data_IF_963443877243
#
_entry.id   IF_963443877243
#
_cell.length_a   1.000
_cell.length_b   1.000
_cell.length_c   1.000
_cell.angle_alpha   90.00
_cell.angle_beta   90.00
_cell.angle_gamma   90.00
#
_symmetry.space_group_name_H-M   'P 1'
#
loop_
_entity.id
_entity.type
_entity.pdbx_description
1 polymer ?
#
# COMPACT_ATOMS: atom_id res chain seq x y z
N UNK A 1 17.35 -14.90 -18.98
CA UNK A 1 16.91 -14.25 -17.41
C UNK A 1 15.76 -12.78 -17.46
N UNK A 2 14.24 -12.81 -17.86
CA UNK A 2 14.15 -11.52 -17.07
C UNK A 2 13.78 -11.27 -16.17
N UNK A 3 14.56 -10.02 -16.03
CA UNK A 3 14.36 -10.11 -14.07
C UNK A 3 13.53 -9.06 -13.92
N UNK A 4 12.62 -9.94 -14.55
CA UNK A 4 11.18 -8.19 -14.97
C UNK A 4 9.48 -9.08 -14.53
N UNK A 5 9.64 -9.39 -13.33
CA UNK A 5 8.31 -9.82 -12.87
C UNK A 5 8.08 -9.17 -12.16
N UNK A 6 8.74 -8.59 -10.54
CA UNK A 6 8.27 -7.89 -9.47
C UNK A 6 9.11 -6.48 -9.64
N UNK A 7 8.32 -5.16 -9.88
CA UNK A 7 9.36 -4.07 -9.49
C UNK A 7 8.77 -3.44 -7.99
N UNK A 8 9.12 -2.81 -7.06
CA UNK A 8 8.95 -1.66 -6.29
C UNK A 8 8.01 -0.28 -6.88
N UNK A 9 6.84 -0.30 -5.69
CA UNK A 9 6.38 0.78 -6.63
C UNK A 9 5.81 1.52 -5.62
N UNK A 10 5.00 2.97 -5.91
CA UNK A 10 5.21 4.08 -4.86
C UNK A 10 3.51 4.13 -5.02
N UNK A 11 2.34 4.47 -4.73
CA UNK A 11 1.25 5.14 -4.69
C UNK A 11 0.96 5.32 -3.58
N UNK A 12 0.43 7.31 -4.10
CA UNK A 12 0.17 8.28 -2.99
C UNK A 12 -1.59 7.46 -2.63
N UNK A 13 -2.07 7.11 -1.09
CA UNK A 13 -3.68 7.02 -0.87
C UNK A 13 -4.49 8.30 -0.85
N UNK A 14 -5.30 7.70 -1.42
CA UNK A 14 -6.48 8.34 -1.02
C UNK A 14 -6.90 9.01 0.23
N UNK A 15 -7.82 9.86 0.85
CA UNK A 15 -8.18 10.28 1.88
C UNK A 15 -9.29 9.49 2.48
N UNK A 16 -9.91 9.20 1.86
CA UNK A 16 -10.35 7.44 1.88
C UNK A 16 -10.10 6.67 2.68
N UNK A 17 -8.66 6.35 2.59
CA UNK A 17 -8.60 4.86 3.20
C UNK A 17 -7.59 5.42 5.23
N UNK A 18 -7.87 7.07 4.99
CA UNK A 18 -7.55 7.75 6.34
C UNK A 18 -7.30 6.52 7.66
N UNK A 19 -8.54 5.85 7.58
CA UNK A 19 -8.81 5.22 8.93
C UNK A 19 -8.52 3.75 8.60
N UNK A 20 -8.19 3.46 7.48
CA UNK A 20 -7.56 2.14 7.23
C UNK A 20 -6.01 1.98 7.88
N UNK A 21 -5.98 0.34 9.16
CA UNK A 21 -4.63 0.05 9.44
C UNK A 21 -3.59 -0.68 8.38
N UNK A 22 -2.81 -0.48 8.60
CA UNK A 22 -1.24 -0.92 7.51
C UNK A 22 -1.58 -2.49 7.29
N UNK A 23 -2.22 -3.23 8.55
CA UNK A 23 -2.19 -4.62 7.96
C UNK A 23 -3.71 -4.76 7.48
N UNK A 24 -4.63 -4.13 7.16
CA UNK A 24 -5.88 -3.83 6.28
C UNK A 24 -5.58 -4.04 4.91
N UNK A 25 -4.76 -3.11 5.22
CA UNK A 25 -3.93 -2.68 3.42
C UNK A 25 -3.29 -3.39 3.35
N UNK A 26 -2.31 -4.11 3.95
CA UNK A 26 -1.66 -5.15 3.61
C UNK A 26 -1.98 -6.82 3.05
N UNK A 27 -3.19 -7.17 3.92
CA UNK A 27 -3.62 -7.87 3.67
C UNK A 27 -4.56 -7.98 2.40
N UNK A 28 -5.52 -6.46 2.21
CA UNK A 28 -6.38 -6.39 1.03
C UNK A 28 -5.47 -6.52 -0.12
N UNK A 29 -4.34 -5.99 -0.57
CA UNK A 29 -3.33 -5.66 -1.36
C UNK A 29 -2.66 -7.09 -1.69
N UNK A 30 -2.33 -7.56 -0.93
CA UNK A 30 -1.69 -9.12 -0.86
C UNK A 30 -2.83 -10.18 -1.29
N UNK A 31 -4.00 -10.12 -0.61
CA UNK A 31 -5.08 -11.22 -1.42
C UNK A 31 -5.78 -10.50 -3.15
N UNK A 32 -5.95 -9.35 -3.04
CA UNK A 32 -6.44 -8.65 -4.51
C UNK A 32 -5.20 -8.96 -5.47
N UNK A 33 -3.96 -8.39 -5.24
CA UNK A 33 -3.10 -8.35 -6.55
C UNK A 33 -1.56 -9.20 -5.85
N UNK A 34 -1.42 -9.94 -5.53
CA UNK A 34 -0.23 -10.72 -4.78
C UNK A 34 0.83 -9.65 -4.99
N UNK A 35 0.59 -8.23 -3.68
CA UNK A 35 1.44 -7.13 -3.62
C UNK A 35 1.83 -7.91 -1.94
N UNK A 36 3.14 -7.14 -1.82
CA UNK A 36 3.66 -6.55 -0.20
C UNK A 36 3.79 -5.42 0.18
N UNK A 37 3.06 -4.69 0.69
CA UNK A 37 3.42 -3.40 0.80
C UNK A 37 4.73 -3.52 1.96
N UNK A 38 5.27 -2.40 2.23
CA UNK A 38 6.84 -2.99 2.69
C UNK A 38 7.29 -1.31 3.59
N UNK A 39 6.23 -0.26 2.91
CA UNK A 39 7.08 0.92 4.00
C UNK A 39 5.51 1.80 3.85
N UNK A 40 5.41 3.03 4.20
CA UNK A 40 4.46 3.96 4.70
C UNK A 40 5.57 5.23 4.35
N UNK A 41 5.49 6.41 3.72
CA UNK A 41 5.77 7.48 4.31
C UNK A 41 4.92 8.17 4.24
N UNK A 42 5.26 9.60 5.00
CA UNK A 42 4.45 10.61 5.68
C UNK A 42 5.28 11.66 6.01
N UNK A 43 4.88 13.08 5.56
CA UNK A 43 5.76 14.22 5.90
C UNK A 43 6.64 14.19 5.98
N UNK A 44 7.37 13.22 4.98
CA UNK A 44 9.35 12.35 4.39
C UNK A 44 9.90 11.82 5.40
N UNK A 45 8.98 11.56 6.14
CA UNK A 45 9.54 10.25 7.17
C UNK A 45 8.86 8.50 6.44
N UNK A 46 10.09 7.83 6.06
CA UNK A 46 9.68 6.43 6.01
C UNK A 46 9.45 5.83 7.18
N UNK A 47 8.47 5.03 7.09
CA UNK A 47 7.29 4.28 8.78
C UNK A 47 7.55 2.83 7.94
N UNK A 48 7.77 1.76 9.14
CA UNK A 48 7.38 0.47 9.02
C UNK A 48 6.35 0.06 10.07
N UNK A 49 4.85 0.54 9.67
CA UNK A 49 3.81 0.58 10.78
C UNK A 49 3.64 -0.51 11.22
N UNK A 50 2.93 -0.58 12.83
CA UNK A 50 2.60 -2.14 13.24
C UNK A 50 1.76 -2.06 12.35
N UNK A 51 0.82 -3.73 12.74
CA UNK A 51 -0.13 -4.14 11.97
C UNK A 51 -1.41 -3.07 11.98
N UNK A 52 -1.54 -3.11 13.60
CA UNK A 52 -3.06 -2.40 13.95
C UNK A 52 -2.67 -0.57 13.81
N UNK A 53 -1.45 -0.50 13.25
CA UNK A 53 -1.50 1.40 13.04
C UNK A 53 -2.19 1.90 12.07
N UNK A 54 -2.94 2.83 12.40
CA UNK A 54 -3.70 3.17 11.70
C UNK A 54 -2.79 3.94 10.15
N UNK A 55 -3.08 4.60 9.30
CA UNK A 55 -2.56 4.75 8.03
C UNK A 55 -2.66 6.45 8.38
N UNK A 56 -1.73 7.28 8.00
CA UNK A 56 -1.69 8.98 8.31
C UNK A 56 -2.12 9.03 6.75
N UNK A 57 -2.97 10.18 7.23
CA UNK A 57 -3.29 11.06 5.70
C UNK A 57 -2.72 11.55 4.84
N UNK A 58 -2.90 11.03 3.36
CA UNK A 58 -1.90 11.66 2.52
C UNK A 58 -0.92 10.21 2.32
N UNK A 59 -0.31 9.61 3.12
CA UNK A 59 0.39 8.60 2.95
C UNK A 59 0.94 8.34 1.30
N UNK A 60 1.89 7.67 1.46
CA UNK A 60 2.54 7.43 0.34
C UNK A 60 2.86 5.83 0.82
N UNK A 61 2.17 4.82 0.02
CA UNK A 61 2.45 3.38 0.26
C UNK A 61 4.02 3.23 -0.84
N UNK A 62 4.46 2.20 -0.32
CA UNK A 62 6.11 1.26 -0.96
C UNK A 62 5.35 0.02 -1.24
N UNK A 63 5.56 -0.46 -2.17
CA UNK A 63 5.24 -2.31 -2.05
C UNK A 63 5.81 -2.54 -3.28
N UNK A 64 5.97 -3.78 -2.88
CA UNK A 64 6.42 -4.88 -4.72
C UNK A 64 5.24 -5.95 -4.96
N UNK A 65 5.35 -5.83 -6.33
CA UNK A 65 4.09 -6.48 -6.88
C UNK A 65 4.56 -6.38 -8.30
N UNK A 66 3.62 -6.93 -9.61
CA UNK A 66 3.49 -7.31 -11.12
C UNK A 66 3.57 -5.25 -11.48
N UNK A 67 2.76 -5.19 -11.13
CA UNK A 67 2.89 -4.09 -11.68
C UNK A 67 2.16 -2.57 -10.58
N UNK A 68 2.40 -1.16 -11.11
CA UNK A 68 1.63 -0.29 -10.26
C UNK A 68 0.04 -0.26 -10.39
N UNK A 69 -0.54 -0.18 -8.97
CA UNK A 69 -1.68 -0.04 -8.68
C UNK A 69 -2.39 1.81 -8.74
N UNK A 70 -3.23 1.62 -9.33
CA UNK A 70 -4.07 3.27 -8.94
C UNK A 70 -4.44 3.21 -7.33
N UNK A 71 -4.76 4.34 -7.18
CA UNK A 71 -5.01 5.06 -5.29
C UNK A 71 -6.53 4.24 -5.46
N UNK A 72 -7.40 4.27 -6.71
CA UNK A 72 -8.55 4.00 -6.63
C UNK A 72 -8.56 2.27 -6.83
N UNK A 73 -7.68 0.94 -7.11
CA UNK A 73 -7.89 -0.05 -6.92
C UNK A 73 -7.50 -0.16 -5.28
N UNK A 74 -6.70 0.44 -5.18
CA UNK A 74 -6.00 0.08 -3.65
C UNK A 74 -7.67 0.15 -2.54
N UNK A 75 -8.19 1.62 -3.03
CA UNK A 75 -9.18 1.82 -2.11
C UNK A 75 -10.23 0.48 -2.21
N UNK A 76 -10.52 0.65 -3.81
CA UNK A 76 -11.78 -0.68 -3.91
C UNK A 76 -11.21 -1.84 -2.81
N UNK A 77 -10.49 -2.30 -2.88
CA UNK A 77 -9.69 -3.45 -2.19
C UNK A 77 -9.76 -3.54 -0.93
N UNK A 78 -9.52 -2.10 -0.13
CA UNK A 78 -9.51 -2.17 1.49
C UNK A 78 -10.79 -1.97 1.54
N UNK A 79 -11.83 -1.40 1.35
CA UNK A 79 -13.06 -1.02 1.42
C UNK A 79 -14.24 -1.87 1.25
N UNK A 80 -13.61 -2.94 1.13
CA UNK A 80 -14.69 -4.48 0.66
C UNK A 80 -15.70 -5.14 1.70
#
# INVERSE_FOLDING_TARGET
MSHGGRNTYSTRLPRALARATFGQVQEAMGRNFTTTVLAVQHEGAVLNPGWDAPLPERAVLYYAGERRLSGEEITRAVTR
#
